data_IF_856716782083
#
_entry.id   IF_856716782083
#
_cell.length_a   1.000
_cell.length_b   1.000
_cell.length_c   1.000
_cell.angle_alpha   90.00
_cell.angle_beta   90.00
_cell.angle_gamma   90.00
#
_symmetry.space_group_name_H-M   'P 1'
#
loop_
_entity.id
_entity.type
_entity.pdbx_description
1 polymer ?
#
# COMPACT_ATOMS: atom_id res chain seq x y z
N UNK A 1 -13.00 -8.75 2.48
CA UNK A 1 -12.05 -7.92 2.76
C UNK A 1 -12.87 -6.86 3.12
N UNK A 2 -13.20 -5.81 4.37
CA UNK A 2 -14.17 -4.96 4.02
C UNK A 2 -12.81 -3.48 3.35
N UNK A 3 -13.17 -3.66 2.20
CA UNK A 3 -12.36 -2.45 1.38
C UNK A 3 -11.95 -1.25 2.42
N UNK A 4 -13.39 -0.56 2.62
CA UNK A 4 -13.62 0.61 3.94
C UNK A 4 -12.75 0.63 4.86
N UNK A 5 -12.63 -0.86 6.12
CA UNK A 5 -11.97 -0.72 6.65
C UNK A 5 -10.58 -0.55 6.65
N UNK A 6 -10.09 -1.50 6.09
CA UNK A 6 -8.70 -1.58 5.31
C UNK A 6 -8.12 -0.50 5.50
N UNK A 7 -8.80 0.26 4.01
CA UNK A 7 -8.46 1.79 3.41
C UNK A 7 -7.90 2.45 4.77
N UNK A 8 -9.38 2.57 5.52
CA UNK A 8 -9.38 3.62 6.80
C UNK A 8 -7.70 3.10 7.88
N UNK A 9 -7.71 2.13 8.13
CA UNK A 9 -6.25 1.52 8.91
C UNK A 9 -5.22 1.41 8.44
N UNK A 10 -5.02 1.68 6.81
CA UNK A 10 -3.80 2.10 6.33
C UNK A 10 -3.50 3.61 6.30
N UNK A 11 -4.91 4.42 6.31
CA UNK A 11 -4.53 5.66 5.95
C UNK A 11 -4.31 6.62 7.47
N UNK A 12 -4.57 5.70 8.81
CA UNK A 12 -4.56 6.49 9.87
C UNK A 12 -3.20 6.01 9.86
N UNK A 13 -2.24 4.88 9.90
CA UNK A 13 -0.98 4.26 10.20
C UNK A 13 -0.40 5.60 9.20
N UNK A 14 -0.37 5.66 7.55
CA UNK A 14 0.44 6.95 6.92
C UNK A 14 0.07 8.17 7.43
N UNK A 15 -0.66 8.65 7.96
CA UNK A 15 -1.50 9.97 8.18
C UNK A 15 -0.51 9.97 9.30
N UNK A 16 -0.14 9.10 10.52
CA UNK A 16 1.01 9.44 11.54
C UNK A 16 2.20 9.65 11.03
N UNK A 17 2.59 8.36 10.11
CA UNK A 17 4.15 8.59 9.45
C UNK A 17 4.06 10.07 8.26
N UNK A 18 3.32 10.51 7.99
CA UNK A 18 3.50 11.55 7.18
C UNK A 18 3.80 12.60 8.62
N UNK A 19 2.73 13.19 10.03
CA UNK A 19 3.02 13.93 10.37
C UNK A 19 4.55 13.42 11.49
N UNK A 20 5.37 12.37 11.65
CA UNK A 20 6.22 12.12 11.81
C UNK A 20 7.66 12.75 10.93
N UNK A 21 7.18 13.14 9.53
CA UNK A 21 7.92 12.75 8.60
C UNK A 21 8.72 11.67 7.91
N UNK A 22 8.50 10.55 8.67
CA UNK A 22 8.65 9.43 7.56
C UNK A 22 8.41 9.27 6.33
N UNK A 23 6.77 9.70 6.35
CA UNK A 23 6.63 9.14 4.27
C UNK A 23 6.16 10.99 4.11
N UNK A 24 6.76 11.40 2.50
CA UNK A 24 6.24 12.51 2.51
C UNK A 24 4.41 13.29 2.37
N UNK A 25 4.51 14.17 2.55
CA UNK A 25 2.85 14.84 2.75
C UNK A 25 2.23 15.47 1.45
N UNK A 26 3.14 15.48 0.32
CA UNK A 26 2.45 15.44 -0.91
C UNK A 26 1.19 14.80 -1.64
N UNK A 27 1.11 14.03 -1.00
CA UNK A 27 0.04 13.25 -1.38
C UNK A 27 -1.14 13.10 -0.17
N UNK A 28 -2.08 12.85 -0.58
CA UNK A 28 -3.06 12.69 0.98
C UNK A 28 -3.49 10.74 1.30
N UNK A 29 -2.99 10.86 2.41
CA UNK A 29 -3.27 9.53 2.84
C UNK A 29 -4.00 8.33 2.40
N UNK A 30 -4.86 9.12 2.70
CA UNK A 30 -6.38 8.52 2.29
C UNK A 30 -6.07 7.74 0.37
N UNK A 31 -5.19 8.53 -0.47
CA UNK A 31 -5.16 8.17 -1.46
C UNK A 31 -3.73 7.68 -1.97
N UNK A 32 -2.68 7.65 -1.35
CA UNK A 32 -2.01 6.39 -0.59
C UNK A 32 -2.53 5.11 0.19
N UNK A 33 -3.46 5.42 0.69
CA UNK A 33 -3.81 4.09 1.59
C UNK A 33 -4.66 3.19 0.47
N UNK A 34 -5.70 3.76 -0.24
CA UNK A 34 -6.34 3.12 -1.48
C UNK A 34 -5.52 2.50 -2.27
N UNK A 35 -4.13 3.34 -2.46
CA UNK A 35 -3.63 3.06 -3.53
C UNK A 35 -3.18 1.86 -3.64
N UNK A 36 -2.37 1.58 -1.96
CA UNK A 36 -1.60 0.53 -1.59
C UNK A 36 -2.56 -0.69 -1.38
N UNK A 37 -3.81 -0.50 -0.93
CA UNK A 37 -4.93 -1.51 -0.94
C UNK A 37 -4.87 -2.47 -1.97
N UNK A 38 -5.38 -1.21 -3.17
CA UNK A 38 -5.78 -1.91 -4.57
C UNK A 38 -4.26 -2.66 -5.25
N UNK A 39 -3.64 -2.36 -5.09
CA UNK A 39 -2.06 -3.02 -5.13
C UNK A 39 -1.97 -4.06 -4.65
N UNK A 40 -2.14 -4.26 -3.40
CA UNK A 40 -2.29 -5.32 -3.22
C UNK A 40 -2.58 -6.60 -3.33
N UNK A 41 -4.38 -6.33 -3.34
CA UNK A 41 -5.26 -7.10 -4.05
C UNK A 41 -4.48 -7.46 -5.62
N UNK A 42 -4.48 -6.79 -6.10
CA UNK A 42 -3.82 -6.92 -7.55
C UNK A 42 -2.85 -7.98 -7.56
N UNK A 43 -1.73 -7.82 -6.63
CA UNK A 43 -0.56 -8.53 -6.48
C UNK A 43 -0.74 -9.82 -5.94
N UNK A 44 -1.83 -10.18 -4.81
CA UNK A 44 -2.32 -11.71 -4.60
C UNK A 44 -2.73 -12.24 -5.94
N UNK A 45 -3.86 -11.65 -6.63
CA UNK A 45 -4.30 -12.04 -8.04
C UNK A 45 -3.54 -12.98 -8.82
N UNK A 46 -2.09 -12.13 -8.96
CA UNK A 46 -1.02 -12.54 -10.09
C UNK A 46 -0.25 -13.60 -9.18
N UNK A 47 -0.20 -13.53 -7.95
CA UNK A 47 0.69 -14.45 -7.32
C UNK A 47 -0.15 -15.86 -7.69
N UNK A 48 -0.93 -15.85 -7.42
CA UNK A 48 -1.94 -16.90 -7.83
C UNK A 48 -1.89 -17.64 -8.70
N UNK A 49 -2.40 -16.83 -9.90
CA UNK A 49 -2.15 -16.81 -10.66
C UNK A 49 -1.46 -17.68 -11.63
N UNK A 50 -0.20 -17.25 -10.97
CA UNK A 50 1.20 -17.26 -11.62
C UNK A 50 1.95 -18.56 -10.67
N UNK A 51 1.65 -19.13 -10.12
CA UNK A 51 2.20 -19.78 -8.57
C UNK A 51 3.28 -19.02 -8.27
N UNK A 52 3.96 -17.75 -8.04
CA UNK A 52 4.93 -17.79 -7.92
C UNK A 52 5.00 -16.46 -7.04
N UNK A 53 5.34 -15.89 -6.05
CA UNK A 53 5.56 -14.53 -4.83
C UNK A 53 6.15 -13.73 -5.85
N UNK A 54 6.92 -13.81 -6.92
CA UNK A 54 7.58 -12.52 -7.25
C UNK A 54 6.49 -11.24 -7.36
N UNK A 55 5.18 -11.01 -7.67
CA UNK A 55 4.56 -10.61 -8.05
C UNK A 55 4.10 -9.55 -6.21
N UNK A 56 4.39 -10.21 -5.50
CA UNK A 56 4.25 -9.57 -3.63
C UNK A 56 5.38 -9.00 -3.76
N UNK A 57 6.83 -9.79 -3.84
CA UNK A 57 8.32 -9.02 -3.90
C UNK A 57 8.24 -7.53 -4.48
N UNK A 58 7.45 -7.55 -5.90
CA UNK A 58 7.51 -6.49 -6.77
C UNK A 58 6.47 -5.47 -6.01
N UNK A 59 5.65 -6.06 -5.49
CA UNK A 59 4.41 -5.22 -4.36
C UNK A 59 5.15 -4.47 -3.89
N UNK A 60 6.05 -5.41 -2.88
CA UNK A 60 6.63 -4.94 -1.59
C UNK A 60 7.76 -3.49 -2.10
N UNK A 61 8.85 -3.73 -2.58
CA UNK A 61 9.52 -3.24 -3.37
C UNK A 61 9.03 -1.92 -3.78
N UNK A 62 8.32 -1.75 -4.49
CA UNK A 62 7.65 0.00 -4.89
C UNK A 62 6.83 0.87 -3.46
N UNK A 63 6.17 -0.46 -2.77
CA UNK A 63 5.19 0.55 -1.85
C UNK A 63 6.37 0.84 -0.96
N UNK A 64 7.44 0.12 -0.64
CA UNK A 64 8.35 0.42 0.23
C UNK A 64 9.84 1.41 0.20
N UNK A 65 9.70 1.40 -0.79
CA UNK A 65 11.05 2.11 -1.56
C UNK A 65 10.73 3.11 -2.27
N UNK A 66 9.94 3.32 -2.94
CA UNK A 66 9.41 4.12 -3.54
C UNK A 66 8.06 5.02 -3.78
N UNK A 67 6.96 4.06 -2.78
CA UNK A 67 5.51 5.22 -2.92
C UNK A 67 5.18 5.58 -1.20
N UNK A 68 5.92 4.93 0.18
CA UNK A 68 5.71 5.21 1.07
C UNK A 68 7.36 5.39 1.62
N UNK A 69 7.61 6.69 0.90
CA UNK A 69 9.49 7.29 1.47
C UNK A 69 8.62 8.61 2.24
#
# INVERSE_FOLDING_TARGET
MDFGAWSGYFETCIAQAQEDGAIDSRLPAGLLARFVLNSWEGALLRMRANRSDEPLLEFKSIVFNALLT
#
